data_IF_158307589860
#
_entry.id   IF_158307589860
#
_cell.length_a   1.000
_cell.length_b   1.000
_cell.length_c   1.000
_cell.angle_alpha   90.00
_cell.angle_beta   90.00
_cell.angle_gamma   90.00
#
_symmetry.space_group_name_H-M   'P 1'
#
loop_
_entity.id
_entity.type
_entity.pdbx_description
1 polymer ?
#
# COMPACT_ATOMS: atom_id res chain seq x y z
N UNK A 1 0.62 -9.89 -0.93
CA UNK A 1 1.08 -9.42 -1.97
C UNK A 1 2.10 -9.23 -2.40
N UNK A 2 2.39 -9.44 -3.48
CA UNK A 2 4.15 -9.05 -4.14
C UNK A 2 4.51 -8.06 -4.91
N UNK A 3 5.79 -7.69 -4.99
CA UNK A 3 6.04 -6.61 -5.96
C UNK A 3 7.70 -6.71 -6.13
N UNK A 4 8.10 -7.15 -7.19
CA UNK A 4 9.55 -7.53 -7.41
C UNK A 4 10.27 -6.26 -7.18
N UNK A 5 9.99 -5.39 -8.04
CA UNK A 5 10.50 -3.93 -8.13
C UNK A 5 10.69 -2.98 -6.56
N UNK A 6 10.07 -3.34 -5.19
CA UNK A 6 10.04 -3.17 -4.31
C UNK A 6 10.96 -4.10 -2.92
N UNK A 7 10.91 -5.04 -3.29
CA UNK A 7 11.04 -6.13 -2.02
C UNK A 7 11.33 -7.51 -3.04
N UNK A 8 12.44 -7.99 -3.77
CA UNK A 8 13.06 -9.22 -4.34
C UNK A 8 12.87 -10.45 -3.34
N UNK A 9 13.50 -10.29 -2.58
CA UNK A 9 14.08 -11.72 -1.40
C UNK A 9 12.25 -11.68 -1.12
N UNK A 10 11.47 -10.84 -0.86
CA UNK A 10 9.76 -11.21 -0.02
C UNK A 10 9.29 -11.95 -1.15
N UNK A 11 9.73 -11.40 -2.58
CA UNK A 11 9.14 -12.14 -3.38
C UNK A 11 9.32 -13.27 -3.87
N UNK A 12 11.02 -13.56 -3.65
CA UNK A 12 11.06 -14.94 -3.39
C UNK A 12 10.54 -16.35 -2.83
N UNK A 13 10.42 -15.36 -1.45
CA UNK A 13 9.79 -16.07 -0.13
C UNK A 13 8.37 -16.24 -0.44
N UNK A 14 7.61 -15.31 -0.99
CA UNK A 14 6.30 -15.31 -1.06
C UNK A 14 6.00 -16.59 -1.81
N UNK A 15 7.20 -16.87 -3.44
CA UNK A 15 6.36 -18.28 -4.26
C UNK A 15 6.96 -19.52 -3.31
N UNK A 16 8.16 -19.46 -2.76
CA UNK A 16 8.54 -20.73 -2.26
C UNK A 16 7.53 -20.89 -1.05
N UNK A 17 7.30 -20.63 -0.48
CA UNK A 17 5.99 -20.47 0.58
C UNK A 17 4.67 -20.76 -0.07
N UNK A 18 4.20 -20.24 -1.09
CA UNK A 18 2.63 -20.74 -1.71
C UNK A 18 2.93 -22.26 -2.21
N UNK A 19 3.83 -21.82 -3.08
CA UNK A 19 4.46 -23.72 -3.45
C UNK A 19 4.27 -25.12 -2.50
N UNK A 20 4.82 -24.67 -1.48
CA UNK A 20 5.54 -25.66 -0.16
C UNK A 20 4.18 -26.11 1.02
N UNK A 21 3.08 -25.11 0.85
CA UNK A 21 1.70 -25.05 1.16
C UNK A 21 0.77 -26.02 0.41
N UNK A 22 0.03 -26.87 1.53
CA UNK A 22 -0.35 -28.20 1.21
C UNK A 22 -1.90 -27.66 0.91
N UNK A 23 -2.05 -27.13 0.72
CA UNK A 23 -3.46 -26.50 0.26
C UNK A 23 -3.60 -25.20 -0.92
N UNK A 24 -4.62 -24.68 -1.33
CA UNK A 24 -4.75 -23.30 -2.21
C UNK A 24 -3.68 -21.89 -2.04
N UNK A 25 -3.14 -21.53 -3.04
CA UNK A 25 -2.32 -20.65 -2.79
C UNK A 25 -2.28 -19.35 -3.96
N UNK A 26 -2.44 -18.22 -2.46
CA UNK A 26 -2.73 -17.10 -3.83
C UNK A 26 -2.16 -15.99 -3.80
N UNK A 27 -1.13 -15.68 -5.03
CA UNK A 27 -0.30 -14.50 -5.28
C UNK A 27 -0.35 -13.36 -6.26
N UNK A 28 -1.23 -12.20 -5.33
CA UNK A 28 -1.29 -11.43 -6.02
C UNK A 28 -0.34 -10.49 -6.34
N UNK A 29 0.33 -10.11 -7.53
CA UNK A 29 1.66 -9.55 -7.93
C UNK A 29 1.29 -8.45 -8.22
N UNK A 30 2.09 -6.96 -8.31
CA UNK A 30 1.91 -5.78 -8.80
C UNK A 30 2.54 -6.19 -9.91
N UNK A 31 2.07 -5.54 -11.70
CA UNK A 31 2.29 -5.70 -12.41
C UNK A 31 2.14 -4.04 -13.32
N UNK A 32 3.30 -4.13 -13.75
CA UNK A 32 3.36 -2.38 -14.18
C UNK A 32 3.05 -2.90 -15.49
N UNK A 33 2.45 -1.65 -16.27
CA UNK A 33 2.39 -1.99 -17.42
C UNK A 33 2.22 -0.79 -18.32
N UNK A 34 2.49 -0.79 -19.71
CA UNK A 34 2.85 0.39 -20.71
C UNK A 34 1.22 1.31 -20.28
N UNK A 35 0.29 0.50 -20.22
CA UNK A 35 -1.48 1.28 -19.76
C UNK A 35 -1.34 2.47 -18.83
N UNK A 36 -0.34 2.38 -18.10
CA UNK A 36 0.01 2.73 -16.65
C UNK A 36 0.55 4.47 -17.35
N UNK A 37 1.16 4.42 -18.45
CA UNK A 37 2.01 5.40 -18.98
C UNK A 37 3.25 5.99 -18.21
N UNK A 38 4.18 4.96 -17.60
CA UNK A 38 5.06 4.93 -17.21
C UNK A 38 6.33 5.04 -18.31
N UNK A 39 8.05 5.54 -17.57
CA UNK A 39 8.83 4.67 -18.64
C UNK A 39 9.57 2.89 -18.08
N UNK A 40 9.25 2.83 -18.86
CA UNK A 40 9.35 1.02 -18.85
C UNK A 40 11.01 1.03 -18.65
N UNK A 41 11.55 1.64 -18.68
CA UNK A 41 13.20 1.54 -18.05
C UNK A 41 13.55 1.51 -16.79
N UNK A 42 12.43 2.10 -16.32
CA UNK A 42 12.41 2.49 -14.56
C UNK A 42 11.45 2.08 -14.41
N UNK A 43 10.52 0.95 -14.52
CA UNK A 43 9.15 0.58 -14.03
C UNK A 43 9.68 -0.26 -12.74
N UNK A 44 10.90 -1.08 -12.37
CA UNK A 44 10.82 -1.41 -11.12
C UNK A 44 11.10 -0.56 -9.76
N UNK A 45 11.37 1.08 -10.69
CA UNK A 45 11.72 2.04 -9.29
C UNK A 45 10.13 2.36 -9.20
N UNK A 46 8.96 2.45 -9.94
CA UNK A 46 7.88 2.83 -10.01
C UNK A 46 7.27 1.75 -8.99
N UNK A 47 7.37 0.32 -9.07
CA UNK A 47 6.88 -0.35 -8.27
C UNK A 47 7.29 -0.09 -6.75
N UNK A 48 8.56 0.22 -6.63
CA UNK A 48 8.91 0.78 -5.11
C UNK A 48 8.13 1.53 -4.76
N UNK A 49 8.22 2.45 -5.68
CA UNK A 49 7.29 4.11 -5.14
C UNK A 49 5.81 3.32 -4.56
N UNK A 50 5.19 2.41 -5.37
CA UNK A 50 3.91 2.18 -5.37
C UNK A 50 3.51 1.54 -3.86
N UNK A 51 4.90 0.56 -3.11
CA UNK A 51 4.83 0.25 -1.99
C UNK A 51 5.10 1.44 -1.07
N UNK A 52 6.22 2.18 -0.92
CA UNK A 52 5.95 3.20 -0.34
C UNK A 52 5.45 3.99 -0.15
N UNK A 53 4.49 4.80 -1.10
CA UNK A 53 3.61 5.34 -0.91
C UNK A 53 2.12 4.51 0.13
N UNK A 54 2.78 3.26 0.28
CA UNK A 54 1.13 2.40 0.54
C UNK A 54 -0.03 2.35 -0.66
N UNK A 55 0.11 2.41 -1.84
CA UNK A 55 -0.85 2.26 -2.44
C UNK A 55 -0.95 0.79 -3.02
N UNK A 56 0.47 0.12 -2.96
CA UNK A 56 0.27 -1.52 -2.66
C UNK A 56 1.52 -1.63 -1.22
N UNK A 57 0.43 -2.18 -0.63
CA UNK A 57 0.80 -2.82 0.54
C UNK A 57 1.24 -4.55 0.32
N UNK A 58 2.51 -4.36 1.14
CA UNK A 58 3.08 -6.15 1.03
C UNK A 58 2.80 -7.32 2.39
N UNK A 59 1.84 -7.87 2.38
CA UNK A 59 1.59 -8.67 3.52
C UNK A 59 1.32 -10.03 2.79
N UNK A 60 1.43 -11.14 4.13
CA UNK A 60 1.52 -12.61 3.66
C UNK A 60 0.04 -12.77 4.67
N UNK A 61 -0.81 -13.96 4.39
CA UNK A 61 -1.54 -15.35 5.41
C UNK A 61 -1.32 -16.32 4.88
N UNK A 62 -0.91 -17.22 6.17
CA UNK A 62 -0.59 -18.34 6.41
C UNK A 62 -1.26 -18.77 7.49
N UNK A 63 -2.10 -19.90 6.65
CA UNK A 63 -3.09 -20.56 7.84
C UNK A 63 -2.74 -21.09 9.08
N UNK A 64 -1.11 -22.03 8.55
CA UNK A 64 -0.98 -22.47 9.50
C UNK A 64 -0.34 -22.22 10.68
N UNK A 65 0.12 -20.55 10.63
CA UNK A 65 0.23 -20.09 12.23
C UNK A 65 -1.12 -19.88 12.86
N UNK A 66 -2.16 -19.47 12.14
CA UNK A 66 -3.66 -19.08 13.55
C UNK A 66 -3.92 -20.92 13.88
N UNK A 67 -3.46 -21.96 13.32
CA UNK A 67 -3.36 -23.50 13.60
C UNK A 67 -2.54 -23.53 15.04
N UNK A 68 -1.35 -22.83 15.10
CA UNK A 68 -0.40 -23.16 16.38
C UNK A 68 -0.66 -21.45 16.86
N UNK A 69 -1.92 -20.89 16.94
CA UNK A 69 -2.11 -19.69 17.81
C UNK A 69 -1.49 -18.85 17.64
N UNK A 70 -0.67 -18.47 16.32
CA UNK A 70 0.22 -17.28 15.73
C UNK A 70 -0.74 -16.24 15.48
N UNK A 71 -0.70 -15.03 14.88
CA UNK A 71 -1.11 -13.77 14.23
C UNK A 71 -1.16 -14.47 12.58
N UNK A 72 -1.68 -15.07 11.71
CA UNK A 72 -1.52 -15.44 10.52
C UNK A 72 -1.39 -14.30 9.07
N UNK A 73 -1.72 -13.32 9.63
CA UNK A 73 -1.47 -12.29 8.81
C UNK A 73 -0.21 -11.52 9.04
N UNK A 74 0.89 -11.61 8.47
CA UNK A 74 2.01 -10.86 8.46
C UNK A 74 2.25 -9.57 7.37
N UNK A 75 2.44 -8.57 7.88
CA UNK A 75 2.39 -7.26 7.45
C UNK A 75 4.45 -6.84 6.85
N UNK A 76 4.37 -7.27 5.51
CA UNK A 76 5.57 -6.93 5.10
C UNK A 76 6.64 -5.63 4.56
N UNK A 77 5.51 -5.00 4.30
CA UNK A 77 5.78 -3.53 3.83
C UNK A 77 5.82 -2.85 5.24
N UNK A 78 7.09 -1.60 5.27
CA UNK A 78 6.89 -0.52 5.95
C UNK A 78 5.41 0.44 6.36
N UNK A 79 5.46 1.53 6.92
CA UNK A 79 4.94 2.13 7.08
C UNK A 79 4.86 3.15 5.79
N UNK A 80 4.02 3.69 5.20
CA UNK A 80 3.53 4.63 4.15
C UNK A 80 4.54 5.79 3.73
N UNK A 81 5.75 5.97 3.51
CA UNK A 81 7.04 7.00 3.69
C UNK A 81 6.82 8.12 2.63
N UNK A 82 5.89 7.92 1.84
CA UNK A 82 5.92 8.89 0.61
C UNK A 82 4.48 9.25 0.45
N UNK A 83 3.50 10.41 -0.29
CA UNK A 83 2.62 10.62 -0.46
C UNK A 83 2.36 10.06 -1.66
N UNK A 84 1.36 9.44 -1.71
CA UNK A 84 0.14 8.78 -3.03
C UNK A 84 0.22 9.66 -4.20
N UNK A 85 0.59 11.14 -3.73
CA UNK A 85 0.69 12.04 -5.08
C UNK A 85 1.62 12.14 -5.85
N UNK A 86 2.67 11.69 -5.30
CA UNK A 86 4.40 11.12 -5.64
C UNK A 86 4.34 10.10 -6.80
N UNK A 87 4.06 9.16 -6.04
CA UNK A 87 3.71 7.90 -6.98
C UNK A 87 2.80 8.42 -7.97
N UNK A 88 1.96 8.92 -7.93
CA UNK A 88 0.48 8.42 -9.27
C UNK A 88 1.32 10.07 -10.26
N UNK A 89 2.05 11.38 -9.85
CA UNK A 89 2.20 11.52 -10.92
C UNK A 89 3.05 11.48 -11.81
N UNK A 90 4.47 10.06 -11.54
CA UNK A 90 4.78 9.54 -12.48
C UNK A 90 3.97 8.45 -13.76
N UNK A 91 2.71 8.27 -12.89
CA UNK A 91 1.82 7.63 -14.28
C UNK A 91 1.48 8.26 -15.30
N UNK A 92 1.18 8.25 -16.37
CA UNK A 92 0.86 8.37 -17.38
C UNK A 92 -0.85 8.51 -17.00
N UNK A 93 -1.75 7.73 -16.53
CA UNK A 93 -2.91 7.47 -16.36
C UNK A 93 -3.81 8.27 -15.47
N UNK A 94 -2.70 9.09 -14.24
CA UNK A 94 -2.99 9.93 -13.21
C UNK A 94 -3.05 11.62 -13.81
N UNK A 95 -2.15 11.55 -14.53
CA UNK A 95 -1.46 13.01 -15.15
C UNK A 95 -2.60 13.37 -15.97
N UNK A 96 -3.36 12.56 -16.98
CA UNK A 96 -4.13 12.52 -17.65
C UNK A 96 -5.09 13.03 -17.25
N UNK A 97 -5.93 12.77 -15.86
CA UNK A 97 -6.86 13.66 -15.35
C UNK A 97 -6.47 14.70 -14.90
N UNK A 98 -5.40 15.24 -14.37
CA UNK A 98 -4.64 16.16 -13.51
C UNK A 98 -4.73 17.30 -14.81
N UNK A 99 -4.38 16.82 -15.83
CA UNK A 99 -4.44 17.83 -17.32
C UNK A 99 -6.02 18.34 -18.19
N UNK A 100 -6.57 17.42 -17.47
CA UNK A 100 -7.92 17.64 -18.41
C UNK A 100 -8.97 18.30 -17.54
N UNK A 101 -9.50 17.82 -15.91
CA UNK A 101 -9.57 18.31 -14.67
C UNK A 101 -8.94 18.35 -13.42
N UNK A 102 -8.48 19.51 -13.16
CA UNK A 102 -7.36 19.80 -12.39
C UNK A 102 -8.20 19.62 -11.20
N UNK A 103 -9.64 20.25 -10.89
CA UNK A 103 -10.48 20.18 -9.60
C UNK A 103 -10.97 19.18 -8.84
N UNK A 104 -10.68 18.48 -10.37
CA UNK A 104 -11.46 16.83 -9.35
C UNK A 104 -10.43 16.15 -9.43
N UNK A 105 -9.50 16.44 -10.10
CA UNK A 105 -8.26 15.41 -9.80
C UNK A 105 -7.75 15.78 -8.22
N UNK A 106 -7.95 16.89 -7.70
CA UNK A 106 -7.31 17.19 -6.36
C UNK A 106 -8.42 16.95 -5.67
N UNK A 107 -9.44 16.38 -5.38
CA UNK A 107 -10.45 16.25 -4.73
C UNK A 107 -10.22 14.69 -4.69
N UNK A 108 -9.76 13.80 -5.66
CA UNK A 108 -9.94 12.41 -6.52
C UNK A 108 -8.31 12.08 -5.68
N UNK A 109 -7.30 12.73 -5.74
CA UNK A 109 -6.29 12.39 -4.84
C UNK A 109 -6.29 12.41 -3.56
N UNK A 110 -6.87 13.52 -2.84
CA UNK A 110 -7.10 13.65 -1.28
C UNK A 110 -7.83 12.48 -0.32
N UNK A 111 -9.01 11.99 -1.26
CA UNK A 111 -9.43 11.23 -1.22
C UNK A 111 -9.15 8.87 -1.69
N UNK A 112 -8.06 9.41 -2.45
CA UNK A 112 -7.20 7.99 -2.70
C UNK A 112 -6.13 8.17 -1.62
N UNK A 113 -5.72 9.10 -1.20
CA UNK A 113 -4.79 9.40 0.21
C UNK A 113 -5.37 9.34 1.44
N UNK A 114 -6.31 9.16 1.54
CA UNK A 114 -7.11 8.38 2.73
C UNK A 114 -7.18 6.96 2.91
N UNK A 115 -8.06 6.98 1.54
CA UNK A 115 -8.32 5.11 1.46
C UNK A 115 -7.39 5.08 1.44
N UNK A 116 -6.19 4.98 1.32
CA UNK A 116 -4.68 4.58 1.17
C UNK A 116 -4.21 4.52 2.52
N UNK A 117 -4.37 5.59 3.94
CA UNK A 117 -4.31 5.06 4.46
C UNK A 117 -5.16 4.35 5.43
N UNK A 118 -6.35 4.85 5.84
CA UNK A 118 -7.43 3.62 6.34
C UNK A 118 -6.68 2.02 5.66
N UNK A 119 -7.06 1.93 4.82
CA UNK A 119 -6.53 0.01 4.07
C UNK A 119 -5.13 -0.03 5.16
N UNK A 120 -4.26 0.53 5.52
CA UNK A 120 -3.28 0.29 6.10
C UNK A 120 -3.38 -0.03 7.55
N UNK A 121 -4.27 1.03 8.02
CA UNK A 121 -4.61 0.81 9.39
C UNK A 121 -5.38 -0.16 9.66
N UNK A 122 -6.26 -0.93 9.12
CA UNK A 122 -6.64 -2.19 8.79
C UNK A 122 -5.44 -3.39 8.58
N UNK A 123 -4.84 -3.22 7.84
CA UNK A 123 -3.75 -3.95 7.96
C UNK A 123 -2.51 -4.22 9.21
N UNK A 124 -2.20 -3.30 9.37
CA UNK A 124 -1.46 -2.52 10.66
C UNK A 124 -2.79 -3.30 12.18
N UNK A 125 -3.50 -3.06 12.32
CA UNK A 125 -4.63 -4.02 13.14
C UNK A 125 -4.76 -4.88 13.15
N UNK A 126 -4.41 -6.21 12.34
CA UNK A 126 -4.58 -7.18 11.38
C UNK A 126 -3.33 -8.04 11.72
N UNK A 127 -2.31 -7.48 11.67
CA UNK A 127 -1.07 -7.55 11.88
C UNK A 127 -0.66 -7.78 13.18
N UNK A 128 -0.80 -6.89 13.91
CA UNK A 128 -1.00 -6.81 15.77
C UNK A 128 -2.12 -6.50 16.45
N UNK A 129 -2.97 -7.17 16.28
CA UNK A 129 -4.69 -7.23 17.32
C UNK A 129 -4.37 -6.64 18.38
N UNK A 130 -3.17 -6.55 19.48
CA UNK A 130 -2.88 -6.30 20.41
C UNK A 130 -3.00 -4.50 20.33
N UNK A 131 -2.21 -3.69 19.44
CA UNK A 131 -2.12 -2.65 19.64
C UNK A 131 -4.04 -1.81 19.06
N UNK A 132 -4.69 -2.59 18.49
CA UNK A 132 -6.05 -2.14 18.58
C UNK A 132 -6.61 -1.49 19.93
N UNK A 133 -6.12 -2.40 20.79
CA UNK A 133 -6.60 -1.47 22.62
C UNK A 133 -5.86 -0.75 22.92
N UNK A 134 -5.08 0.38 22.05
CA UNK A 134 -4.45 1.14 22.87
C UNK A 134 -3.85 2.42 21.63
N UNK A 135 -4.91 3.05 21.31
CA UNK A 135 -4.74 4.12 20.29
C UNK A 135 -6.13 4.74 19.84
N UNK A 136 -7.29 4.79 20.20
CA UNK A 136 -7.80 5.89 19.72
C UNK A 136 -8.13 7.24 20.22
N UNK A 137 -6.41 7.67 19.92
CA UNK A 137 -6.43 9.20 19.94
C UNK A 137 -5.79 9.38 18.36
N UNK A 138 -6.99 10.49 17.90
CA UNK A 138 -6.53 10.88 16.85
C UNK A 138 -5.41 11.95 16.74
N UNK A 139 -4.16 11.41 15.90
CA UNK A 139 -3.47 11.92 15.56
C UNK A 139 -3.32 13.82 15.03
N UNK A 140 -3.90 14.61 16.10
CA UNK A 140 -4.27 16.07 15.87
C UNK A 140 -3.76 16.25 14.36
N UNK A 141 -4.21 16.56 13.32
CA UNK A 141 -3.69 17.46 12.72
C UNK A 141 -4.02 19.24 12.79
N UNK A 142 -3.08 19.72 13.15
CA UNK A 142 -3.01 21.22 13.66
C UNK A 142 -3.97 22.00 12.59
N UNK A 143 -5.42 22.13 12.68
CA UNK A 143 -5.93 22.84 11.93
C UNK A 143 -5.84 24.33 12.69
N UNK A 144 -5.07 25.31 12.18
CA UNK A 144 -5.04 26.33 12.43
C UNK A 144 -6.79 27.21 12.76
N UNK A 145 -6.48 27.48 14.06
CA UNK A 145 -7.99 28.71 14.27
C UNK A 145 -7.56 29.76 13.45
N UNK A 146 -9.12 29.60 12.62
CA UNK A 146 -9.23 30.84 12.00
C UNK A 146 -9.81 32.21 13.23
N UNK A 147 -8.95 33.35 13.57
CA UNK A 147 -9.66 34.39 14.37
C UNK A 147 -10.80 34.60 13.93
N UNK A 148 -11.62 35.39 14.92
CA UNK A 148 -13.23 35.67 15.13
C UNK A 148 -13.60 36.04 16.07
N UNK A 149 -12.98 37.76 16.10
CA UNK A 149 -13.15 39.13 16.39
C UNK A 149 -12.34 39.55 15.92
#
# INVERSE_FOLDING_TARGET
SVALGAKDEHTLRCFIKAERYQGPSLIIAFSHCIAHGIEMATAMQNQKLAVLSGYWPLFRYNPELARQGENPLILDSSNPKVPFREYAQKEGRFRALSKSNPQQAEELFRLAQEDILDRWRIYEAMANPSSASVGAEDPGIKVKKALSI
#
